data_IF_523774167369
#
_entry.id   IF_523774167369
#
_cell.length_a   1.000
_cell.length_b   1.000
_cell.length_c   1.000
_cell.angle_alpha   90.00
_cell.angle_beta   90.00
_cell.angle_gamma   90.00
#
_symmetry.space_group_name_H-M   'P 1'
#
loop_
_entity.id
_entity.type
_entity.pdbx_description
1 polymer ?
#
# COMPACT_ATOMS: atom_id res chain seq x y z
N UNK A 1 -13.57 -6.72 -4.38
CA UNK A 1 -12.53 -5.28 -4.09
C UNK A 1 -11.28 -5.74 -4.97
N UNK A 2 -10.67 -6.79 -4.91
CA UNK A 2 -9.33 -6.92 -6.14
C UNK A 2 -9.61 -6.56 -7.21
N UNK A 3 -10.85 -6.90 -7.49
CA UNK A 3 -11.37 -6.36 -9.05
C UNK A 3 -11.12 -4.84 -9.23
N UNK A 4 -11.46 -3.92 -8.22
CA UNK A 4 -11.43 -2.27 -8.12
C UNK A 4 -9.90 -2.38 -8.32
N UNK A 5 -8.81 -2.56 -7.67
CA UNK A 5 -7.69 -2.23 -7.67
C UNK A 5 -6.77 -2.86 -8.92
N UNK A 6 -7.38 -4.30 -9.76
CA UNK A 6 -6.58 -4.40 -10.90
C UNK A 6 -7.47 -3.42 -11.68
N UNK A 7 -8.63 -3.21 -12.05
CA UNK A 7 -8.49 -1.96 -12.66
C UNK A 7 -8.18 -0.65 -12.52
N UNK A 8 -7.86 -0.21 -11.61
CA UNK A 8 -7.10 1.10 -11.50
C UNK A 8 -5.77 1.15 -11.90
N UNK A 9 -5.11 -0.38 -11.58
CA UNK A 9 -3.79 -0.89 -12.29
C UNK A 9 -3.84 -0.99 -13.64
N UNK A 10 -4.85 -1.38 -14.49
CA UNK A 10 -4.95 -1.68 -15.23
C UNK A 10 -4.97 -0.39 -16.48
N UNK A 11 -6.39 0.38 -15.94
CA UNK A 11 -6.11 1.94 -16.71
C UNK A 11 -5.76 3.26 -15.84
N UNK A 12 -4.70 2.94 -15.67
CA UNK A 12 -4.43 4.12 -15.17
C UNK A 12 -4.95 5.17 -13.68
N UNK A 13 -6.31 5.15 -14.41
CA UNK A 13 -7.55 6.09 -13.73
C UNK A 13 -7.39 6.08 -12.46
N UNK A 14 -7.39 7.56 -11.96
CA UNK A 14 -7.61 7.99 -10.37
C UNK A 14 -8.56 7.39 -9.33
N UNK A 15 -8.71 7.12 -8.17
CA UNK A 15 -9.86 6.26 -7.58
C UNK A 15 -10.65 6.77 -7.64
N UNK A 16 -11.13 7.87 -7.96
CA UNK A 16 -12.27 8.69 -7.62
C UNK A 16 -13.42 7.94 -9.06
N UNK A 17 -12.34 7.72 -10.28
CA UNK A 17 -13.22 6.93 -11.48
C UNK A 17 -13.96 5.68 -11.09
N UNK A 18 -13.54 4.77 -10.39
CA UNK A 18 -13.77 3.59 -10.06
C UNK A 18 -15.26 3.34 -10.57
N UNK A 19 -15.65 2.54 -11.54
CA UNK A 19 -16.71 2.29 -11.21
C UNK A 19 -17.65 1.67 -10.07
N UNK A 20 -18.91 2.21 -9.65
CA UNK A 20 -19.23 1.46 -8.13
C UNK A 20 -19.58 0.03 -8.25
N UNK A 21 -19.65 -0.90 -9.53
CA UNK A 21 -19.82 -2.27 -9.71
C UNK A 21 -18.76 -2.98 -9.51
N UNK A 22 -17.52 -2.22 -8.87
CA UNK A 22 -16.41 -2.53 -8.43
C UNK A 22 -16.52 -2.59 -6.79
N UNK A 23 -17.44 -2.08 -6.22
CA UNK A 23 -17.77 -1.56 -5.36
C UNK A 23 -17.08 -0.19 -4.52
N UNK A 24 -17.45 0.69 -3.33
CA UNK A 24 -17.27 1.98 -2.94
C UNK A 24 -15.35 1.72 -3.02
N UNK A 25 -14.75 3.38 -3.93
CA UNK A 25 -13.41 3.31 -3.85
C UNK A 25 -12.94 3.44 -2.85
N UNK A 26 -13.13 4.24 -1.78
CA UNK A 26 -12.61 4.68 -0.51
C UNK A 26 -11.94 2.86 0.32
N UNK A 27 -13.50 2.37 0.39
CA UNK A 27 -13.24 0.64 0.90
C UNK A 27 -11.60 -0.22 -0.12
N UNK A 28 -11.59 0.24 -0.79
CA UNK A 28 -10.66 -0.88 -1.97
C UNK A 28 -9.18 0.02 -1.69
N UNK A 29 -9.55 2.07 -1.80
CA UNK A 29 -8.00 2.46 -1.18
C UNK A 29 -7.98 2.01 0.06
N UNK A 30 -8.27 2.17 1.01
CA UNK A 30 -7.85 1.46 1.99
C UNK A 30 -7.60 0.51 2.48
N UNK A 31 -8.23 -0.26 1.43
CA UNK A 31 -7.27 -1.94 1.62
C UNK A 31 -6.04 -2.05 1.07
N UNK A 32 -5.98 -1.27 0.23
CA UNK A 32 -4.81 -1.29 -0.37
C UNK A 32 -3.61 -0.21 0.38
N UNK A 33 -3.59 0.77 0.47
CA UNK A 33 -2.94 1.57 1.69
C UNK A 33 -2.65 0.57 3.30
N UNK A 34 -3.45 0.11 3.37
CA UNK A 34 -2.90 -1.15 4.55
C UNK A 34 -2.03 -2.17 4.94
N UNK A 35 -1.99 -2.48 2.83
CA UNK A 35 -1.30 -3.51 2.64
C UNK A 35 0.37 -3.08 2.85
N UNK A 36 0.24 -1.79 2.12
CA UNK A 36 1.63 -0.96 1.78
C UNK A 36 2.49 -0.43 3.01
N UNK A 37 1.27 -0.02 4.51
CA UNK A 37 1.51 0.36 5.25
C UNK A 37 1.97 -1.00 6.50
N UNK A 38 1.76 -2.07 6.12
CA UNK A 38 2.90 -3.03 6.23
C UNK A 38 3.53 -3.74 6.17
N UNK A 39 3.86 -3.36 4.35
CA UNK A 39 5.43 -3.81 3.55
C UNK A 39 6.24 -2.82 4.08
N UNK A 40 6.18 -1.81 4.32
CA UNK A 40 7.23 -0.91 5.19
C UNK A 40 7.52 -0.87 5.58
N UNK A 41 6.67 -1.30 7.25
CA UNK A 41 6.87 -2.09 8.43
C UNK A 41 8.00 -3.30 8.50
N UNK A 42 7.34 -3.98 7.42
CA UNK A 42 8.43 -5.22 6.93
C UNK A 42 9.79 -5.53 6.99
N UNK A 43 9.81 -4.52 5.34
CA UNK A 43 11.06 -3.79 5.78
C UNK A 43 12.05 -2.86 5.98
N UNK A 44 11.14 -2.50 7.15
CA UNK A 44 12.36 -1.47 8.10
C UNK A 44 12.66 -2.34 9.44
N UNK A 45 11.98 -3.55 9.46
CA UNK A 45 12.40 -4.90 10.26
C UNK A 45 13.73 -5.07 10.00
N UNK A 46 13.33 -5.77 8.56
CA UNK A 46 14.65 -6.63 7.88
C UNK A 46 15.29 -5.21 7.53
N UNK A 47 16.02 -4.50 7.49
CA UNK A 47 16.69 -2.88 6.87
C UNK A 47 17.41 -2.95 8.60
N UNK A 48 16.35 -2.84 10.01
CA UNK A 48 16.56 -1.59 10.87
C UNK A 48 17.71 -2.92 11.70
N UNK A 49 18.17 -3.90 11.27
CA UNK A 49 19.56 -4.73 12.19
C UNK A 49 20.56 -4.55 12.09
N UNK A 50 21.02 -3.41 11.08
CA UNK A 50 22.28 -3.72 10.25
C UNK A 50 23.14 -2.02 10.74
N UNK A 51 22.31 -1.11 11.93
CA UNK A 51 22.69 -0.31 12.13
C UNK A 51 22.81 0.27 13.55
N UNK A 52 23.21 -0.72 14.24
CA UNK A 52 23.17 -0.31 16.31
C UNK A 52 24.71 -0.52 16.05
N UNK A 53 25.49 0.23 15.42
CA UNK A 53 27.07 0.27 15.76
C UNK A 53 27.73 1.10 15.44
N UNK A 54 28.03 2.37 16.13
CA UNK A 54 28.80 3.63 15.80
C UNK A 54 27.60 4.32 16.02
N UNK A 55 27.61 5.45 16.56
CA UNK A 55 28.71 6.55 16.81
C UNK A 55 28.47 6.97 19.06
N UNK A 56 28.86 6.64 19.76
CA UNK A 56 29.40 6.99 21.00
C UNK A 56 30.61 8.05 20.58
N UNK A 57 30.18 9.42 20.51
CA UNK A 57 31.79 10.15 20.32
C UNK A 57 30.49 11.61 21.56
#
# INVERSE_FOLDING_TARGET
MVNGILWILRTGAPWRDLPERYGKWQSVATRYCKREGKEEGRRKREEGGRLLGKKKT
#
